data_IF_315390941854
#
_entry.id   IF_315390941854
#
_cell.length_a   1.000
_cell.length_b   1.000
_cell.length_c   1.000
_cell.angle_alpha   90.00
_cell.angle_beta   90.00
_cell.angle_gamma   90.00
#
_symmetry.space_group_name_H-M   'P 1'
#
loop_
_entity.id
_entity.type
_entity.pdbx_description
1 polymer ?
#
# COMPACT_ATOMS: atom_id res chain seq x y z
N UNK A 1 -9.72 -5.58 -15.12
CA UNK A 1 -10.20 -4.38 -15.60
C UNK A 1 -10.35 -4.11 -13.94
N UNK A 2 -9.89 -2.79 -13.52
CA UNK A 2 -10.22 -2.09 -11.92
C UNK A 2 -10.81 -0.98 -12.59
N UNK A 3 -11.82 -0.18 -11.62
CA UNK A 3 -12.11 1.17 -11.61
C UNK A 3 -11.07 2.27 -10.46
N UNK A 4 -11.55 3.90 -11.49
CA UNK A 4 -11.24 4.98 -10.38
C UNK A 4 -12.11 5.84 -10.16
N UNK A 5 -12.61 6.15 -9.37
CA UNK A 5 -13.79 6.79 -8.93
C UNK A 5 -13.00 8.33 -8.21
N UNK A 6 -13.30 9.78 -9.24
CA UNK A 6 -12.64 10.81 -8.71
C UNK A 6 -14.10 11.47 -8.57
N UNK A 7 -14.20 12.85 -7.32
CA UNK A 7 -15.22 13.25 -7.24
C UNK A 7 -14.78 14.63 -7.10
N UNK A 8 -14.67 15.64 -7.98
CA UNK A 8 -14.61 16.77 -7.61
C UNK A 8 -16.01 17.57 -7.41
N UNK A 9 -15.70 18.77 -6.01
CA UNK A 9 -16.83 19.66 -6.15
C UNK A 9 -16.44 20.94 -6.52
N UNK A 10 -17.76 21.61 -7.47
CA UNK A 10 -17.47 22.57 -8.19
C UNK A 10 -18.83 23.65 -7.68
N UNK A 11 -17.99 24.68 -7.39
CA UNK A 11 -19.23 26.39 -7.56
C UNK A 11 -19.71 26.53 -8.49
N UNK A 12 -21.22 26.39 -8.55
CA UNK A 12 -21.83 26.04 -10.02
C UNK A 12 -21.52 27.76 -10.47
N UNK A 13 -21.17 27.98 -11.40
CA UNK A 13 -20.72 29.09 -12.06
C UNK A 13 -22.31 30.23 -12.65
N UNK A 14 -23.83 29.57 -11.83
CA UNK A 14 -25.42 30.30 -12.28
C UNK A 14 -25.96 29.62 -11.37
N UNK A 15 -27.14 29.70 -11.29
CA UNK A 15 -28.47 29.20 -10.22
C UNK A 15 -28.60 28.29 -11.77
N UNK A 16 -28.66 28.06 -12.78
CA UNK A 16 -28.88 27.27 -13.86
C UNK A 16 -27.96 26.22 -13.66
N UNK A 17 -26.39 25.90 -13.65
CA UNK A 17 -25.79 25.30 -13.54
C UNK A 17 -25.93 24.31 -11.88
N UNK A 18 -26.25 25.16 -11.00
CA UNK A 18 -26.76 24.55 -9.81
C UNK A 18 -27.88 23.81 -10.19
N UNK A 19 -28.76 24.26 -10.53
CA UNK A 19 -30.55 23.10 -11.05
C UNK A 19 -29.77 22.12 -11.75
N UNK A 20 -28.95 22.34 -12.96
CA UNK A 20 -28.72 21.50 -14.02
C UNK A 20 -28.21 20.18 -13.49
N UNK A 21 -26.78 20.46 -12.55
CA UNK A 21 -26.52 19.73 -11.49
C UNK A 21 -27.41 18.86 -10.74
N UNK A 22 -28.34 19.75 -9.83
CA UNK A 22 -29.62 19.02 -9.18
C UNK A 22 -30.21 18.41 -9.30
N UNK A 23 -31.06 18.48 -10.56
CA UNK A 23 -32.14 17.85 -11.45
C UNK A 23 -31.61 16.91 -12.59
N UNK A 24 -30.30 16.88 -12.83
CA UNK A 24 -30.08 16.17 -14.00
C UNK A 24 -28.96 15.28 -13.70
N UNK A 25 -29.18 14.17 -12.77
CA UNK A 25 -27.98 13.47 -12.59
C UNK A 25 -27.05 12.84 -13.48
N UNK A 26 -27.55 12.59 -14.64
CA UNK A 26 -26.57 11.88 -15.43
C UNK A 26 -25.65 12.89 -16.17
N UNK A 27 -25.60 14.30 -16.03
CA UNK A 27 -24.55 15.31 -16.68
C UNK A 27 -23.56 15.24 -15.42
N UNK A 28 -23.98 14.76 -14.18
CA UNK A 28 -23.00 15.03 -13.20
C UNK A 28 -22.03 13.71 -13.02
N UNK A 29 -22.01 12.62 -14.10
CA UNK A 29 -21.27 11.24 -14.15
C UNK A 29 -20.54 11.51 -15.34
N UNK A 30 -19.29 11.36 -15.28
CA UNK A 30 -18.28 10.91 -16.48
C UNK A 30 -18.16 9.84 -16.48
N UNK A 31 -18.29 8.76 -17.35
CA UNK A 31 -17.15 7.35 -17.63
C UNK A 31 -16.37 7.15 -18.75
N UNK A 32 -15.14 7.27 -18.47
CA UNK A 32 -13.96 6.99 -19.88
C UNK A 32 -13.38 5.35 -19.19
N UNK A 33 -12.91 4.96 -20.06
CA UNK A 33 -12.18 3.73 -20.38
C UNK A 33 -10.81 3.86 -20.75
N UNK A 34 -9.67 3.99 -19.89
CA UNK A 34 -8.37 3.88 -20.27
C UNK A 34 -7.81 2.76 -20.14
N UNK A 35 -6.18 2.44 -20.42
CA UNK A 35 -5.30 1.64 -20.30
C UNK A 35 -4.14 2.15 -20.20
N UNK A 36 -2.79 1.73 -18.98
CA UNK A 36 -1.89 1.73 -18.46
C UNK A 36 -1.42 0.30 -18.90
N UNK A 37 -0.40 0.70 -19.95
CA UNK A 37 0.22 -0.42 -20.66
C UNK A 37 -1.10 -1.92 -21.04
N UNK A 38 -0.79 -3.16 -20.23
CA UNK A 38 -1.98 -3.93 -20.29
C UNK A 38 -3.19 -4.00 -19.65
N UNK A 39 -3.13 -2.96 -18.86
CA UNK A 39 -4.53 -2.64 -17.20
C UNK A 39 -5.43 -1.78 -18.51
N UNK A 40 -6.23 -2.39 -17.96
CA UNK A 40 -7.58 -1.64 -18.09
C UNK A 40 -8.35 -1.27 -16.72
N UNK A 41 -8.70 0.02 -16.96
CA UNK A 41 -9.73 0.62 -15.72
C UNK A 41 -10.56 1.84 -16.20
N UNK A 42 -11.28 1.53 -15.62
CA UNK A 42 -12.76 2.68 -15.61
C UNK A 42 -12.77 3.68 -14.51
N UNK A 43 -12.60 4.86 -15.09
CA UNK A 43 -12.91 5.81 -14.75
C UNK A 43 -14.47 6.48 -14.61
N UNK A 44 -14.10 6.83 -13.45
CA UNK A 44 -15.56 7.60 -13.39
C UNK A 44 -15.17 8.58 -12.46
N UNK A 45 -15.73 9.89 -12.98
CA UNK A 45 -15.87 11.01 -12.00
C UNK A 45 -16.94 11.63 -12.15
N UNK A 46 -17.41 12.26 -10.64
CA UNK A 46 -18.26 12.87 -10.19
C UNK A 46 -18.34 14.23 -10.20
N UNK A 47 -18.66 15.41 -10.40
CA UNK A 47 -19.07 16.15 -10.07
C UNK A 47 -19.89 16.48 -8.91
N UNK A 48 -20.29 17.01 -7.99
CA UNK A 48 -21.32 17.16 -6.90
C UNK A 48 -20.58 18.73 -6.58
N UNK A 49 -22.96 19.35 -6.72
CA UNK A 49 -22.31 21.09 -6.08
C UNK A 49 -21.60 21.24 -4.48
N UNK A 50 -21.19 22.33 -4.31
CA UNK A 50 -20.06 22.85 -3.08
C UNK A 50 -20.61 22.32 -1.97
N UNK A 51 -22.00 23.07 -2.17
CA UNK A 51 -23.01 22.76 -0.99
C UNK A 51 -23.88 21.30 -0.99
N UNK A 52 -23.69 20.28 -1.57
CA UNK A 52 -24.22 19.17 -2.01
C UNK A 52 -24.67 18.49 -0.24
N UNK A 53 -26.28 18.17 -0.36
CA UNK A 53 -26.50 18.06 1.06
C UNK A 53 -25.96 16.05 0.94
N UNK A 54 -25.56 15.55 2.58
CA UNK A 54 -25.27 14.19 2.14
C UNK A 54 -26.24 13.00 1.66
N UNK A 55 -27.36 12.89 1.57
CA UNK A 55 -28.00 12.50 0.97
C UNK A 55 -27.98 12.33 -0.55
N UNK A 56 -28.04 13.37 -0.89
CA UNK A 56 -27.77 13.54 -2.64
C UNK A 56 -26.02 13.06 -3.05
N UNK A 57 -25.17 13.68 -1.97
CA UNK A 57 -23.88 12.54 -2.39
C UNK A 57 -24.12 11.11 -2.37
N UNK A 58 -24.30 10.49 -1.64
CA UNK A 58 -24.90 8.70 -0.74
C UNK A 58 -25.39 8.28 -2.27
N UNK A 59 -26.77 9.24 -2.58
CA UNK A 59 -27.22 8.58 -3.96
C UNK A 59 -26.48 8.64 -5.19
N UNK A 60 -25.34 9.48 -5.87
CA UNK A 60 -24.49 9.65 -6.71
C UNK A 60 -23.52 8.29 -6.25
N UNK A 61 -22.83 8.94 -5.40
CA UNK A 61 -21.71 7.40 -5.03
C UNK A 61 -22.44 6.24 -5.41
N UNK A 62 -23.50 6.06 -4.90
CA UNK A 62 -24.02 4.31 -4.94
C UNK A 62 -24.65 4.62 -6.37
N UNK A 63 -24.73 5.39 -7.15
CA UNK A 63 -25.55 5.28 -8.80
C UNK A 63 -23.73 5.16 -9.21
N UNK A 64 -22.98 5.64 -8.94
CA UNK A 64 -21.39 5.61 -9.46
C UNK A 64 -21.02 4.06 -9.70
N UNK A 65 -20.64 3.74 -8.27
CA UNK A 65 -20.62 2.29 -8.00
C UNK A 65 -21.60 1.50 -8.44
N UNK A 66 -22.86 1.31 -8.94
CA UNK A 66 -23.14 0.59 -9.51
C UNK A 66 -23.21 0.70 -11.24
N UNK A 67 -22.83 1.40 -11.79
CA UNK A 67 -22.41 1.96 -13.34
C UNK A 67 -21.07 1.26 -13.04
N UNK A 68 -20.02 1.29 -12.16
CA UNK A 68 -18.98 0.82 -12.41
C UNK A 68 -19.11 -1.17 -12.16
N UNK A 69 -19.61 -1.33 -11.66
CA UNK A 69 -20.14 -2.65 -11.07
C UNK A 69 -20.96 -3.29 -12.14
N UNK A 70 -21.59 -2.47 -13.18
CA UNK A 70 -22.38 -3.13 -14.33
C UNK A 70 -21.54 -3.15 -15.90
N UNK A 71 -20.12 -2.11 -15.40
CA UNK A 71 -19.00 -2.34 -16.38
C UNK A 71 -18.13 -3.47 -16.04
N UNK A 72 -18.48 -4.28 -15.30
CA UNK A 72 -17.13 -5.62 -15.01
C UNK A 72 -16.35 -5.54 -13.55
N UNK A 73 -16.29 -4.25 -12.92
CA UNK A 73 -15.43 -3.28 -12.30
C UNK A 73 -15.93 -4.36 -10.73
N UNK A 74 -14.79 -5.29 -10.39
CA UNK A 74 -14.70 -6.09 -9.17
C UNK A 74 -13.77 -5.38 -7.85
N UNK A 75 -13.05 -4.58 -8.44
CA UNK A 75 -12.17 -3.70 -7.74
C UNK A 75 -12.01 -2.39 -7.89
N UNK A 76 -12.09 -1.39 -6.52
CA UNK A 76 -11.70 0.00 -7.57
C UNK A 76 -10.73 1.06 -6.20
N UNK A 77 -9.86 1.92 -6.75
CA UNK A 77 -9.42 2.86 -5.73
C UNK A 77 -10.64 3.86 -5.73
N UNK A 78 -11.50 4.16 -4.48
CA UNK A 78 -12.17 4.38 -3.76
C UNK A 78 -11.80 5.34 -2.97
N UNK A 79 -12.44 6.68 -2.57
CA UNK A 79 -12.11 8.10 -1.84
C UNK A 79 -12.79 7.49 -0.16
N UNK A 80 -12.42 7.99 0.41
CA UNK A 80 -13.39 7.24 2.17
C UNK A 80 -14.84 7.21 1.99
N UNK A 81 -15.23 8.60 1.21
CA UNK A 81 -16.60 8.73 1.56
C UNK A 81 -17.51 7.95 1.16
N UNK A 82 -16.80 7.39 -0.26
CA UNK A 82 -17.21 6.46 -1.24
C UNK A 82 -17.46 4.93 -0.32
N UNK A 83 -16.35 4.51 0.20
CA UNK A 83 -16.32 2.80 0.68
C UNK A 83 -17.52 2.32 0.69
N UNK A 84 -18.26 3.08 1.96
CA UNK A 84 -20.17 2.37 1.89
C UNK A 84 -20.75 2.03 0.68
N UNK A 85 -20.23 2.47 -0.23
CA UNK A 85 -21.17 2.69 -1.51
C UNK A 85 -20.67 1.60 -2.62
N UNK A 86 -19.29 1.38 -2.26
CA UNK A 86 -18.04 0.37 -2.91
C UNK A 86 -19.29 -1.20 -2.20
N UNK A 87 -18.76 -1.13 -0.93
CA UNK A 87 -19.33 -2.00 -0.45
C UNK A 87 -20.63 -2.72 -0.47
N UNK A 88 -21.28 -1.72 -0.99
CA UNK A 88 -22.98 -2.17 -1.38
C UNK A 88 -23.21 -2.25 -2.44
N UNK A 89 -22.41 -2.30 -3.22
CA UNK A 89 -21.75 -2.60 -4.60
C UNK A 89 -21.16 -3.62 -5.15
N UNK A 90 -20.62 -4.51 -4.18
CA UNK A 90 -20.15 -5.76 -4.36
C UNK A 90 -19.01 -5.28 -5.22
N UNK A 91 -18.17 -4.05 -4.85
CA UNK A 91 -16.87 -3.65 -4.88
C UNK A 91 -15.92 -4.01 -3.90
N UNK A 92 -14.90 -4.41 -4.28
CA UNK A 92 -13.82 -4.26 -3.31
C UNK A 92 -13.16 -2.83 -3.27
N UNK A 93 -12.68 -2.14 -2.09
CA UNK A 93 -11.83 -0.85 -2.20
C UNK A 93 -10.28 -1.98 -2.84
N UNK A 94 -9.53 -0.95 -3.46
CA UNK A 94 -7.44 -1.48 -3.45
C UNK A 94 -7.71 -1.26 -2.65
N UNK A 95 -6.70 -3.02 -2.24
CA UNK A 95 -5.88 -3.49 -0.86
C UNK A 95 -4.31 -3.00 -1.20
N UNK A 96 -3.35 -1.88 -0.52
CA UNK A 96 -2.51 -1.52 -1.06
C UNK A 96 -1.50 -2.43 -0.67
N UNK A 97 -1.95 -3.22 0.63
CA UNK A 97 -1.56 -4.55 1.55
C UNK A 97 -0.30 -5.25 0.48
N UNK A 98 -1.40 -6.16 -0.31
CA UNK A 98 -0.69 -7.03 -1.28
C UNK A 98 0.79 -6.70 -1.93
N UNK A 99 0.25 -4.94 -2.57
CA UNK A 99 1.49 -4.76 -3.29
C UNK A 99 2.64 -4.27 -2.39
N UNK A 100 2.44 -3.85 -1.30
CA UNK A 100 3.67 -3.70 -0.37
C UNK A 100 3.99 -4.96 0.31
N UNK A 101 3.63 -6.04 0.52
CA UNK A 101 4.02 -7.06 1.14
C UNK A 101 4.92 -7.63 -0.24
N UNK A 102 4.28 -7.40 -1.07
CA UNK A 102 5.46 -7.87 -2.46
C UNK A 102 6.62 -7.72 -2.35
N UNK A 103 6.75 -6.36 -2.11
CA UNK A 103 8.23 -5.38 -2.07
C UNK A 103 8.63 -5.77 -0.50
N UNK A 104 7.90 -6.45 0.23
CA UNK A 104 8.37 -6.28 1.61
C UNK A 104 9.89 -6.45 2.11
N UNK A 105 11.02 -7.13 0.91
CA UNK A 105 11.97 -7.45 1.24
C UNK A 105 13.24 -5.63 1.07
N UNK A 106 12.60 -5.11 -0.10
CA UNK A 106 13.04 -3.37 -0.26
C UNK A 106 12.31 -2.46 0.74
N UNK A 107 11.24 -2.64 1.50
CA UNK A 107 10.79 -2.08 2.46
C UNK A 107 11.29 -2.39 4.01
N UNK A 108 12.27 -3.40 4.24
CA UNK A 108 13.40 -3.11 5.43
C UNK A 108 14.59 -3.00 5.09
N UNK A 109 15.17 -2.64 3.64
CA UNK A 109 16.50 -2.24 3.28
C UNK A 109 16.04 -0.89 2.83
N UNK A 110 15.29 -0.39 2.48
CA UNK A 110 15.10 0.82 2.71
C UNK A 110 15.10 1.48 3.93
N UNK A 111 14.42 0.96 5.07
CA UNK A 111 14.09 1.39 6.30
C UNK A 111 15.26 1.35 6.82
N UNK A 112 16.43 0.05 7.18
CA UNK A 112 17.73 0.04 7.40
C UNK A 112 18.34 1.10 6.66
N UNK A 113 18.53 1.88 5.87
CA UNK A 113 19.35 2.69 5.22
C UNK A 113 18.73 3.77 5.59
N UNK A 114 17.43 4.34 5.73
CA UNK A 114 16.96 5.32 6.27
C UNK A 114 17.60 5.73 7.43
N UNK A 115 17.41 4.49 8.57
CA UNK A 115 18.22 4.67 9.83
C UNK A 115 19.78 4.59 9.91
N UNK A 116 20.61 4.54 8.88
CA UNK A 116 22.10 4.66 8.61
C UNK A 116 22.43 3.89 9.36
N UNK A 117 21.62 2.41 9.28
CA UNK A 117 22.25 0.53 9.38
C UNK A 117 22.80 0.25 7.90
N UNK A 118 23.67 -0.31 8.48
CA UNK A 118 23.92 -1.61 6.91
C UNK A 118 23.11 -2.88 7.19
N UNK A 119 22.71 -2.86 5.94
CA UNK A 119 22.26 -4.38 5.90
C UNK A 119 22.79 -5.76 5.90
N UNK A 120 23.81 -6.03 5.26
CA UNK A 120 24.96 -6.66 6.10
C UNK A 120 25.15 -7.21 7.14
N UNK A 121 25.62 -6.20 8.24
CA UNK A 121 25.18 -6.05 9.25
C UNK A 121 23.65 -6.42 10.42
N UNK A 122 23.01 -5.82 9.43
CA UNK A 122 21.32 -5.78 10.26
C UNK A 122 21.08 -7.79 10.64
N UNK A 123 20.10 -7.75 11.48
CA UNK A 123 19.22 -8.85 11.37
C UNK A 123 17.75 -8.27 11.42
N UNK A 124 16.93 -8.94 10.71
CA UNK A 124 15.99 -8.73 10.03
C UNK A 124 15.07 -10.52 10.62
N UNK A 125 13.79 -9.82 11.61
CA UNK A 125 12.81 -10.81 11.65
C UNK A 125 11.17 -10.61 10.93
N UNK A 126 11.46 -11.46 9.96
CA UNK A 126 10.05 -11.18 9.54
C UNK A 126 8.65 -12.17 10.34
N UNK A 127 7.59 -11.36 10.76
CA UNK A 127 6.57 -11.91 11.94
C UNK A 127 5.13 -11.79 11.15
N UNK A 128 4.41 -12.88 10.67
CA UNK A 128 3.49 -13.38 10.01
C UNK A 128 2.43 -13.99 10.67
N UNK A 129 1.34 -14.34 10.58
CA UNK A 129 0.26 -15.17 10.85
C UNK A 129 1.08 -16.50 9.99
N UNK A 130 1.32 -16.85 8.56
CA UNK A 130 1.41 -17.99 8.41
C UNK A 130 2.83 -17.65 7.02
N UNK A 131 3.33 -18.42 6.68
CA UNK A 131 4.28 -18.38 5.28
C UNK A 131 4.00 -18.75 4.56
N UNK A 132 2.97 -17.78 3.49
CA UNK A 132 2.72 -17.30 2.36
C UNK A 132 3.82 -17.08 1.31
N UNK A 133 3.34 -16.94 0.38
CA UNK A 133 4.23 -16.54 -1.05
C UNK A 133 5.21 -15.34 -0.75
N UNK A 134 4.66 -14.41 -0.29
CA UNK A 134 5.40 -13.04 0.08
C UNK A 134 6.40 -13.20 0.93
N UNK A 135 5.73 -13.91 2.12
CA UNK A 135 6.98 -14.04 3.21
C UNK A 135 8.30 -15.08 2.82
N UNK A 136 7.89 -15.90 1.87
CA UNK A 136 8.74 -16.82 1.41
C UNK A 136 9.46 -15.69 0.63
N UNK A 137 8.94 -15.09 -0.37
CA UNK A 137 10.39 -14.42 -1.11
C UNK A 137 10.88 -13.36 -0.51
N UNK A 138 10.47 -12.72 0.60
CA UNK A 138 10.71 -12.01 1.33
C UNK A 138 12.26 -12.35 1.88
N UNK A 139 12.04 -13.82 2.62
CA UNK A 139 12.64 -14.51 3.14
C UNK A 139 14.10 -14.80 2.27
N UNK A 140 13.51 -15.09 1.76
CA UNK A 140 14.88 -15.63 0.70
C UNK A 140 15.33 -14.43 0.12
N UNK A 141 14.78 -13.82 -0.49
CA UNK A 141 15.52 -12.12 -0.56
C UNK A 141 16.41 -11.49 0.15
N UNK A 142 15.84 -11.36 1.32
CA UNK A 142 16.79 -11.11 2.71
C UNK A 142 17.49 -11.44 2.71
N UNK A 143 17.89 -13.03 3.32
CA UNK A 143 18.63 -14.22 3.23
C UNK A 143 20.49 -13.56 2.81
N UNK A 144 20.05 -13.24 1.53
CA UNK A 144 21.30 -12.57 0.91
C UNK A 144 22.04 -11.31 0.94
N UNK A 145 21.11 -10.25 1.69
CA UNK A 145 21.51 -9.70 2.02
C UNK A 145 21.50 -8.55 3.17
N UNK A 146 21.09 -9.33 4.03
CA UNK A 146 21.16 -9.44 5.72
C UNK A 146 22.15 -10.28 6.17
N UNK A 147 22.74 -9.78 7.71
CA UNK A 147 23.63 -10.34 7.99
C UNK A 147 22.99 -12.20 8.53
N UNK A 148 21.72 -12.09 9.00
CA UNK A 148 20.52 -13.15 9.45
C UNK A 148 19.23 -12.72 9.37
N UNK A 149 18.56 -13.61 8.79
CA UNK A 149 16.90 -13.87 8.83
C UNK A 149 16.39 -14.97 9.46
N UNK A 150 15.30 -14.05 10.60
CA UNK A 150 14.22 -14.72 11.42
C UNK A 150 13.28 -14.84 10.78
N UNK A 151 12.47 -16.11 10.74
CA UNK A 151 10.79 -16.19 10.46
C UNK A 151 9.94 -16.80 12.02
N UNK A 152 9.28 -15.88 12.14
CA UNK A 152 8.49 -16.00 13.17
C UNK A 152 7.14 -15.98 12.42
N UNK A 153 6.10 -17.25 12.65
CA UNK A 153 5.45 -17.15 12.37
C UNK A 153 4.07 -18.12 13.16
N UNK A 154 2.67 -17.81 13.46
CA UNK A 154 1.92 -18.56 14.18
C UNK A 154 1.88 -20.09 13.94
N UNK A 155 2.01 -20.30 12.42
CA UNK A 155 1.78 -21.38 12.07
C UNK A 155 3.51 -21.60 11.70
N UNK A 156 3.70 -22.63 12.30
CA UNK A 156 5.57 -23.08 12.14
C UNK A 156 5.73 -23.76 10.53
N UNK A 157 6.49 -23.01 10.35
CA UNK A 157 6.81 -23.17 8.64
C UNK A 157 8.52 -24.39 8.56
N UNK A 158 8.45 -24.88 9.07
CA UNK A 158 9.84 -25.99 9.28
C UNK A 158 10.37 -26.01 7.67
N UNK A 159 9.95 -26.33 6.80
CA UNK A 159 10.35 -26.35 5.34
C UNK A 159 11.16 -24.89 4.82
N UNK A 160 10.77 -23.78 5.12
CA UNK A 160 11.46 -22.27 4.93
C UNK A 160 12.52 -22.06 5.90
N UNK A 161 12.49 -22.70 6.97
CA UNK A 161 13.56 -22.88 7.93
C UNK A 161 14.50 -23.58 7.52
N UNK A 162 14.33 -24.98 7.20
CA UNK A 162 15.46 -25.71 7.06
C UNK A 162 16.19 -25.60 4.96
N UNK A 163 15.28 -24.45 4.42
CA UNK A 163 16.10 -23.91 3.36
C UNK A 163 16.78 -22.57 3.55
N UNK A 164 16.38 -22.02 4.24
CA UNK A 164 17.03 -21.01 5.12
C UNK A 164 18.58 -21.37 5.30
N UNK A 165 18.79 -22.61 5.97
CA UNK A 165 19.61 -23.31 6.68
C UNK A 165 20.46 -23.95 5.36
N UNK A 166 19.85 -24.74 4.49
CA UNK A 166 20.52 -25.77 3.66
C UNK A 166 20.89 -24.28 2.43
N UNK A 167 20.28 -23.73 1.68
CA UNK A 167 20.61 -22.42 0.94
C UNK A 167 21.66 -21.42 0.96
N UNK A 168 21.59 -21.05 2.41
CA UNK A 168 21.74 -19.50 2.81
C UNK A 168 22.42 -19.68 4.64
N UNK A 169 22.38 -20.75 5.07
CA UNK A 169 23.53 -21.41 5.92
C UNK A 169 23.17 -20.59 6.96
N UNK A 170 21.73 -20.05 7.30
CA UNK A 170 21.14 -19.27 7.84
C UNK A 170 20.43 -20.77 9.26
N UNK A 171 20.86 -20.34 10.93
CA UNK A 171 20.50 -20.92 11.83
C UNK A 171 19.18 -20.90 11.79
N UNK A 172 18.29 -22.07 12.25
CA UNK A 172 16.99 -21.89 12.19
C UNK A 172 16.07 -21.43 13.54
N UNK A 173 17.23 -21.51 14.50
CA UNK A 173 16.79 -20.24 15.54
C UNK A 173 17.81 -19.37 16.25
N UNK A 174 18.39 -18.48 15.20
CA UNK A 174 19.77 -17.04 15.50
C UNK A 174 19.03 -16.48 16.98
N UNK A 175 19.97 -16.44 17.93
CA UNK A 175 19.70 -16.07 19.53
C UNK A 175 19.07 -14.45 19.41
N UNK A 176 18.00 -13.90 19.97
CA UNK A 176 17.74 -12.67 19.84
C UNK A 176 18.34 -11.10 19.87
N UNK A 177 19.36 -10.99 20.85
CA UNK A 177 19.89 -10.72 21.62
C UNK A 177 21.31 -9.58 21.23
N UNK A 178 21.55 -9.77 20.02
CA UNK A 178 22.75 -8.96 19.76
C UNK A 178 22.38 -8.43 18.29
N UNK A 179 21.08 -9.24 17.64
CA UNK A 179 21.75 -9.51 16.16
C UNK A 179 20.11 -8.75 15.47
N UNK A 180 19.16 -8.98 15.78
CA UNK A 180 17.42 -8.32 15.41
C UNK A 180 17.49 -6.56 14.77
N UNK A 181 17.83 -5.83 14.25
CA UNK A 181 17.47 -4.80 14.09
C UNK A 181 16.18 -4.01 13.95
N UNK A 182 15.62 -5.00 12.87
CA UNK A 182 14.77 -4.59 12.59
C UNK A 182 13.43 -5.77 12.50
N UNK A 183 11.90 -5.54 12.92
CA UNK A 183 10.84 -6.51 12.10
C UNK A 183 10.41 -5.86 10.90
N UNK A 184 9.63 -7.00 10.15
CA UNK A 184 9.45 -6.52 9.03
C UNK A 184 7.60 -7.58 9.10
N UNK A 185 6.63 -6.62 9.59
CA UNK A 185 5.21 -7.33 9.94
C UNK A 185 4.19 -7.09 8.85
N UNK A 186 4.08 -8.46 8.61
CA UNK A 186 3.01 -9.04 7.49
C UNK A 186 1.71 -8.97 8.04
N UNK A 187 1.01 -8.88 8.96
CA UNK A 187 0.04 -9.61 9.76
C UNK A 187 -0.17 -8.76 11.19
N UNK A 188 -1.24 -8.35 11.85
CA UNK A 188 -1.00 -8.18 13.21
C UNK A 188 -0.94 -9.39 13.68
N UNK A 189 -0.06 -8.81 14.96
CA UNK A 189 0.98 -9.78 15.85
C UNK A 189 0.91 -9.05 17.35
N UNK A 190 0.66 -10.25 18.27
CA UNK A 190 0.83 -9.92 19.54
C UNK A 190 1.76 -10.42 20.27
N UNK A 191 3.70 -9.95 19.66
CA UNK A 191 4.62 -10.17 19.51
C UNK A 191 5.30 -9.14 19.99
N UNK A 192 5.73 -8.53 21.47
CA UNK A 192 6.77 -7.21 21.79
C UNK A 192 7.54 -6.87 20.47
N UNK A 193 6.84 -5.70 20.26
CA UNK A 193 7.76 -5.15 18.56
C UNK A 193 8.47 -3.51 19.25
N UNK A 194 8.71 -3.67 20.83
CA UNK A 194 9.76 -2.43 21.45
C UNK A 194 11.29 -3.85 21.49
N UNK A 195 11.18 -4.97 21.49
CA UNK A 195 12.41 -5.37 21.14
C UNK A 195 13.17 -5.04 19.84
N UNK A 196 12.84 -4.44 18.77
CA UNK A 196 13.28 -3.84 17.62
C UNK A 196 13.52 -2.79 17.60
N UNK A 197 14.56 -2.83 17.01
CA UNK A 197 15.21 -0.82 16.74
C UNK A 197 13.92 -0.40 15.37
N UNK A 198 13.82 -1.29 14.53
CA UNK A 198 12.92 -0.47 13.19
C UNK A 198 11.89 -1.68 13.28
N UNK A 199 10.79 -0.61 12.97
CA UNK A 199 9.61 -1.85 12.73
C UNK A 199 9.15 -1.24 11.38
N UNK A 200 8.73 -2.39 10.49
CA UNK A 200 8.33 -2.16 9.11
C UNK A 200 7.18 -2.57 9.15
N UNK A 201 5.97 -1.85 9.19
CA UNK A 201 4.33 -2.59 9.04
C UNK A 201 3.90 -2.62 7.75
N UNK A 202 3.59 -3.40 7.63
CA UNK A 202 3.22 -3.75 6.17
C UNK A 202 2.54 -4.36 6.04
N UNK A 203 1.22 -3.86 7.19
CA UNK A 203 -0.34 -4.14 7.07
C UNK A 203 -1.30 -2.31 7.29
N UNK A 204 -2.43 -2.72 6.54
CA UNK A 204 -3.18 -1.22 6.48
C UNK A 204 -3.62 -0.46 7.54
N UNK A 205 -2.88 -0.84 8.70
CA UNK A 205 -3.51 0.31 9.88
C UNK A 205 -2.41 0.20 11.33
N UNK A 206 -1.98 1.60 11.86
CA UNK A 206 -0.85 1.13 12.90
C UNK A 206 -0.51 0.09 13.95
N UNK A 207 0.65 -0.59 14.22
CA UNK A 207 0.41 -1.32 15.31
C UNK A 207 0.58 -1.18 16.68
N UNK A 208 0.10 -0.01 17.44
CA UNK A 208 0.04 0.30 18.32
C UNK A 208 1.01 1.34 18.62
N UNK A 209 0.87 1.52 20.49
CA UNK A 209 1.17 2.93 20.42
C UNK A 209 2.75 2.38 21.57
N UNK A 210 3.35 1.01 21.81
CA UNK A 210 4.11 0.97 22.42
C UNK A 210 5.42 0.12 21.42
N UNK A 211 5.40 0.03 19.84
CA UNK A 211 6.11 -0.27 19.00
C UNK A 211 7.30 0.85 19.09
N UNK A 212 8.99 0.37 18.81
CA UNK A 212 9.68 1.44 18.47
C UNK A 212 9.21 1.39 17.19
N UNK A 213 10.26 2.63 16.58
CA UNK A 213 9.50 3.41 15.63
C UNK A 213 9.17 3.09 14.10
N UNK A 214 8.27 2.92 14.04
CA UNK A 214 7.41 2.54 12.94
C UNK A 214 7.32 2.74 11.69
N UNK A 215 8.12 2.47 10.43
CA UNK A 215 8.26 2.94 9.11
C UNK A 215 7.01 2.29 8.50
N UNK A 216 6.22 2.92 7.77
CA UNK A 216 5.00 2.44 6.89
C UNK A 216 4.86 2.92 5.69
N UNK A 217 4.83 2.65 4.56
CA UNK A 217 5.11 2.82 3.05
C UNK A 217 4.05 3.30 2.10
N UNK A 218 4.10 3.82 1.15
CA UNK A 218 3.66 4.44 0.27
C UNK A 218 4.16 3.67 -1.27
N UNK A 219 3.53 3.63 -2.15
CA UNK A 219 3.98 3.13 -3.42
C UNK A 219 3.47 4.25 -4.58
N UNK A 220 4.26 3.74 -5.39
CA UNK A 220 4.93 4.94 -6.34
C UNK A 220 5.24 4.13 -7.42
N UNK A 221 5.78 4.65 -8.91
CA UNK A 221 5.86 4.37 -10.29
C UNK A 221 6.90 5.00 -10.86
N UNK A 222 7.10 4.69 -12.03
CA UNK A 222 7.69 5.76 -13.13
C UNK A 222 6.89 6.88 -13.46
N UNK A 223 7.71 8.13 -13.77
CA UNK A 223 6.81 9.43 -13.61
C UNK A 223 5.35 9.28 -15.35
N UNK A 224 6.01 8.37 -16.02
CA UNK A 224 5.06 8.13 -17.32
C UNK A 224 3.90 7.32 -17.27
N UNK A 225 4.18 6.44 -15.85
CA UNK A 225 2.96 5.79 -15.62
C UNK A 225 2.13 7.11 -14.77
N UNK A 226 2.42 7.45 -14.08
CA UNK A 226 1.85 8.46 -13.15
C UNK A 226 1.11 9.42 -13.88
N UNK A 227 1.66 9.94 -14.68
CA UNK A 227 0.93 11.00 -15.83
C UNK A 227 -0.50 10.68 -16.36
N UNK A 228 -0.49 9.29 -16.05
CA UNK A 228 -1.76 8.47 -16.54
C UNK A 228 -2.88 8.26 -15.44
N UNK A 229 -2.73 8.77 -14.33
CA UNK A 229 -3.66 8.58 -12.84
C UNK A 229 -4.45 9.85 -13.08
N UNK A 230 -6.08 9.70 -12.70
CA UNK A 230 -6.92 10.20 -12.38
C UNK A 230 -6.26 11.10 -11.61
N UNK A 231 -6.98 12.62 -12.04
CA UNK A 231 -6.92 13.62 -10.97
C UNK A 231 -7.14 12.93 -9.40
N UNK A 232 -6.87 13.34 -8.58
CA UNK A 232 -7.45 13.39 -7.15
C UNK A 232 -7.42 11.71 -6.66
N UNK A 233 -7.00 10.44 -7.39
CA UNK A 233 -6.60 8.96 -7.29
C UNK A 233 -5.46 9.61 -6.17
N UNK A 234 -5.60 8.30 -5.55
CA UNK A 234 -4.29 8.06 -4.07
C UNK A 234 -3.19 7.62 -5.18
N UNK A 235 -2.10 7.81 -4.86
CA UNK A 235 -1.43 7.60 -6.17
C UNK A 235 -0.77 6.15 -5.70
N UNK A 236 -0.48 5.60 -4.01
CA UNK A 236 -0.20 4.23 -4.00
C UNK A 236 -1.56 3.50 -3.79
N UNK A 237 -3.01 3.59 -3.73
CA UNK A 237 -4.06 2.99 -3.85
C UNK A 237 -3.86 2.46 -5.65
N UNK A 238 -3.65 3.69 -6.79
CA UNK A 238 -3.63 3.96 -8.06
C UNK A 238 -2.46 2.39 -8.83
N UNK A 239 -1.66 2.99 -7.72
CA UNK A 239 -0.47 1.83 -8.41
C UNK A 239 -0.40 0.15 -7.72
N UNK A 240 -1.19 0.16 -6.90
CA UNK A 240 -1.46 -1.18 -6.03
C UNK A 240 -2.55 -1.89 -7.48
N UNK A 241 -3.41 -0.84 -7.57
CA UNK A 241 -4.58 -1.39 -8.26
C UNK A 241 -3.73 -1.93 -9.86
N UNK A 242 -2.86 -1.11 -10.57
CA UNK A 242 -2.24 -1.45 -11.23
C UNK A 242 -1.39 -2.96 -11.38
N UNK A 243 -0.46 -2.76 -9.93
CA UNK A 243 0.03 -3.93 -9.94
C UNK A 243 -1.12 -5.17 -9.78
N UNK A 244 -1.89 -5.04 -9.04
CA UNK A 244 -2.77 -6.38 -9.17
C UNK A 244 -3.52 -6.71 -9.94
N UNK A 245 -3.70 -5.54 -11.08
CA UNK A 245 -4.40 -6.15 -12.31
C UNK A 245 -3.04 -6.32 -13.58
N UNK A 246 -1.99 -7.10 -12.93
CA UNK A 246 -0.73 -7.07 -13.90
C UNK A 246 -0.27 -5.93 -15.04
N UNK A 247 -0.76 -4.53 -14.68
CA UNK A 247 -0.01 -3.79 -15.45
C UNK A 247 1.03 -3.26 -14.76
N UNK A 248 1.57 -3.35 -13.58
CA UNK A 248 2.90 -3.35 -13.03
C UNK A 248 3.44 -4.60 -12.63
N UNK A 249 4.59 -4.75 -13.17
CA UNK A 249 5.87 -5.96 -12.37
C UNK A 249 6.08 -5.14 -10.92
N UNK A 250 6.62 -5.91 -10.11
CA UNK A 250 7.49 -5.97 -8.91
C UNK A 250 8.48 -5.13 -9.07
N UNK A 251 9.04 -4.84 -9.95
CA UNK A 251 10.26 -4.20 -10.68
C UNK A 251 10.31 -2.90 -10.91
N UNK A 252 8.76 -2.76 -11.24
CA UNK A 252 8.00 -0.87 -11.30
C UNK A 252 7.54 -0.43 -10.25
N UNK A 253 7.68 -1.30 -8.78
CA UNK A 253 7.44 -1.04 -7.91
C UNK A 253 8.53 -0.06 -7.16
N UNK A 254 8.28 1.45 -6.53
CA UNK A 254 8.82 2.15 -5.70
C UNK A 254 8.69 2.16 -5.03
N UNK A 255 8.90 2.09 -3.54
CA UNK A 255 8.16 2.14 -2.22
C UNK A 255 8.83 3.61 -1.63
N UNK A 256 8.13 4.40 -0.45
CA UNK A 256 8.42 5.38 0.12
C UNK A 256 8.23 5.12 1.14
N UNK A 257 9.03 5.69 2.07
CA UNK A 257 8.60 5.58 3.83
C UNK A 257 7.62 6.79 3.87
N UNK A 258 6.61 6.52 4.64
CA UNK A 258 5.41 7.70 4.67
C UNK A 258 5.82 8.58 5.45
N UNK A 259 6.34 10.15 5.25
CA UNK A 259 6.76 10.74 5.75
C UNK A 259 5.84 11.39 7.35
N UNK A 260 5.21 10.94 7.57
CA UNK A 260 4.39 11.02 9.02
C UNK A 260 5.55 9.29 9.76
N UNK A 261 6.03 8.79 9.27
CA UNK A 261 6.84 7.81 10.13
C UNK A 261 8.01 7.87 9.62
N UNK A 262 8.65 9.46 9.41
CA UNK A 262 10.45 8.98 9.22
C UNK A 262 10.41 9.17 11.31
N UNK A 263 11.36 8.05 11.03
CA UNK A 263 12.36 8.19 11.93
C UNK A 263 12.85 9.41 12.32
N UNK A 264 13.04 9.66 13.54
CA UNK A 264 13.63 11.01 13.99
C UNK A 264 15.17 10.98 13.63
N UNK A 265 15.63 11.31 12.52
CA UNK A 265 17.33 11.39 12.16
C UNK A 265 17.20 12.52 13.03
N UNK A 266 17.87 12.21 13.98
CA UNK A 266 18.92 13.44 14.44
C UNK A 266 19.84 13.70 13.33
N UNK A 267 20.00 14.89 13.26
CA UNK A 267 20.65 15.58 11.68
C UNK A 267 22.25 14.93 12.05
N UNK A 268 22.42 14.06 10.74
CA UNK A 268 23.57 13.36 11.19
C UNK A 268 24.42 14.46 10.32
N UNK A 269 25.24 15.09 11.31
CA UNK A 269 26.13 16.61 10.71
C UNK A 269 27.00 15.95 9.52
N UNK A 270 26.65 16.57 8.69
CA UNK A 270 27.72 16.50 7.07
C UNK A 270 29.26 15.95 7.05
N UNK A 271 28.99 15.19 6.25
CA UNK A 271 30.15 14.29 5.79
C UNK A 271 30.26 15.41 4.92
N UNK A 272 32.36 15.68 5.74
CA UNK A 272 33.00 16.60 4.98
C UNK A 272 33.04 15.81 3.38
N UNK A 273 33.62 16.91 2.89
CA UNK A 273 34.03 16.54 1.10
C UNK A 273 35.42 17.26 1.88
N UNK A 274 36.12 15.82 1.25
CA UNK A 274 37.72 16.61 1.15
C UNK A 274 37.79 15.52 -0.31
#
# INVERSE_FOLDING_TARGET
MFGVLTVERKKPGGLWESLRLRFCPRSAIRCETDSVRMALFLKVSLTLPEKAGPRLVRRRLRRCMSLMRQRGVHRAVVPEQAREAAADACIAPVDRKAAVQGCAAEAVLLALRAAGLEPEQSGVTLIADRTGRDVQTAALMLARRVRCVRVRSRVPAPALRRRLYEDYGIAENPPLEDTCTAALVFDKTDEPLDAYGIVCNLTDGPLGADCAAECRYGLTCAPSVLAQKPPQADESDFVAALYLCGGLTLSDLILRIDPECALDIEENPSYNKD
#
